data_IF_482504194065
#
_entry.id   IF_482504194065
#
_cell.length_a   1.000
_cell.length_b   1.000
_cell.length_c   1.000
_cell.angle_alpha   90.00
_cell.angle_beta   90.00
_cell.angle_gamma   90.00
#
_symmetry.space_group_name_H-M   'P 1'
#
loop_
_entity.id
_entity.type
_entity.pdbx_description
1 polymer ?
#
# COMPACT_ATOMS: atom_id res chain seq x y z
N UNK A 1 -44.89 45.79 -8.06
CA UNK A 1 -43.78 45.00 -6.98
C UNK A 1 -42.51 45.18 -7.66
N UNK A 2 -41.27 45.55 -7.44
CA UNK A 2 -40.09 45.86 -7.58
C UNK A 2 -39.07 44.75 -6.81
N UNK A 3 -38.95 44.08 -7.64
CA UNK A 3 -37.51 43.00 -6.92
C UNK A 3 -36.81 43.74 -6.15
N UNK A 4 -36.03 43.62 -5.14
CA UNK A 4 -34.59 44.30 -4.19
C UNK A 4 -33.63 43.48 -5.62
N UNK A 5 -32.75 44.17 -5.84
CA UNK A 5 -31.38 43.94 -5.96
C UNK A 5 -30.23 44.04 -4.90
N UNK A 6 -29.73 43.18 -5.23
CA UNK A 6 -28.47 43.58 -3.84
C UNK A 6 -27.10 44.03 -4.35
N UNK A 7 -27.11 45.69 -4.39
CA UNK A 7 -25.45 45.89 -5.16
C UNK A 7 -24.80 45.85 -3.83
N UNK A 8 -24.14 44.95 -3.92
CA UNK A 8 -22.53 45.08 -3.27
C UNK A 8 -21.94 46.61 -3.71
N UNK A 9 -21.51 47.18 -3.09
CA UNK A 9 -20.37 48.28 -3.14
C UNK A 9 -19.41 48.34 -2.15
N UNK A 10 -18.41 48.24 -3.21
CA UNK A 10 -16.60 47.88 -2.75
C UNK A 10 -16.15 49.44 -2.24
N UNK A 11 -16.40 49.61 -1.07
CA UNK A 11 -15.65 50.95 -1.17
C UNK A 11 -13.72 50.58 -0.65
N UNK A 12 -12.89 51.03 -1.93
CA UNK A 12 -11.66 50.89 -1.06
C UNK A 12 -10.79 51.91 0.20
N UNK A 13 -11.03 50.95 1.15
CA UNK A 13 -9.90 51.80 1.89
C UNK A 13 -8.84 51.33 2.25
N UNK A 14 -7.52 52.48 1.78
CA UNK A 14 -6.61 52.20 1.32
C UNK A 14 -5.55 52.24 2.87
N UNK A 15 -5.01 50.82 3.79
CA UNK A 15 -4.81 50.47 4.98
C UNK A 15 -4.90 48.98 5.67
N UNK A 16 -5.20 48.18 4.41
CA UNK A 16 -5.44 46.88 4.76
C UNK A 16 -3.88 45.73 5.18
N UNK A 17 -3.51 46.19 6.21
CA UNK A 17 -3.24 44.77 6.65
C UNK A 17 -3.98 43.62 6.64
N UNK A 18 -3.49 42.94 5.60
CA UNK A 18 -4.56 41.87 5.62
C UNK A 18 -4.29 40.76 6.24
N UNK A 19 -4.97 40.67 7.19
CA UNK A 19 -4.88 38.81 8.05
C UNK A 19 -5.28 38.41 7.15
N UNK A 20 -4.28 37.13 7.18
CA UNK A 20 -4.55 35.80 6.32
C UNK A 20 -5.72 35.70 6.59
N UNK A 21 -6.10 34.79 5.05
CA UNK A 21 -7.55 34.82 4.79
C UNK A 21 -7.96 33.44 5.47
N UNK A 22 -8.38 33.38 6.35
CA UNK A 22 -9.11 32.30 7.52
C UNK A 22 -10.53 31.64 7.58
N UNK A 23 -10.65 30.41 7.08
CA UNK A 23 -12.57 29.81 7.69
C UNK A 23 -12.21 29.62 8.92
N UNK A 24 -13.13 30.20 9.32
CA UNK A 24 -13.70 29.87 10.97
C UNK A 24 -15.09 29.61 11.10
N UNK A 25 -14.98 28.47 11.48
CA UNK A 25 -16.56 27.59 11.49
C UNK A 25 -16.56 27.59 13.07
N UNK A 26 -17.53 28.79 13.56
CA UNK A 26 -18.28 28.78 15.14
C UNK A 26 -19.49 27.97 15.21
N UNK A 27 -19.13 27.12 16.27
CA UNK A 27 -20.11 26.40 16.94
C UNK A 27 -20.63 25.41 16.25
N UNK A 28 -21.79 25.23 16.04
CA UNK A 28 -22.49 24.31 14.95
C UNK A 28 -23.05 25.21 13.81
N UNK A 29 -21.69 25.30 13.19
CA UNK A 29 -21.70 26.19 11.87
C UNK A 29 -21.73 24.37 11.25
N UNK A 30 -22.36 24.28 10.06
CA UNK A 30 -21.72 23.24 8.89
C UNK A 30 -21.37 23.88 7.34
N UNK A 31 -20.37 22.94 6.93
CA UNK A 31 -19.94 22.84 5.74
C UNK A 31 -20.41 21.67 5.13
N UNK A 32 -21.91 21.49 4.36
CA UNK A 32 -22.32 20.40 3.87
C UNK A 32 -22.08 19.98 2.47
N UNK A 33 -21.42 19.17 2.14
CA UNK A 33 -21.02 18.61 0.56
C UNK A 33 -22.75 17.98 0.04
N UNK A 34 -22.55 18.45 -1.24
CA UNK A 34 -24.22 17.96 -1.46
C UNK A 34 -23.51 16.17 -1.97
N UNK A 35 -24.79 15.55 -0.96
CA UNK A 35 -24.92 13.79 -1.27
C UNK A 35 -25.13 13.07 -2.39
N UNK A 36 -26.24 14.84 -3.18
CA UNK A 36 -26.57 13.57 -4.94
C UNK A 36 -25.27 13.72 -5.69
N UNK A 37 -24.25 14.46 -5.73
CA UNK A 37 -23.57 15.07 -7.14
C UNK A 37 -23.03 13.65 -7.48
N UNK A 38 -23.72 13.68 -8.84
CA UNK A 38 -23.42 12.05 -9.64
C UNK A 38 -21.42 12.00 -9.57
N UNK A 39 -21.51 10.40 -9.27
CA UNK A 39 -20.08 9.94 -8.43
C UNK A 39 -18.91 10.60 -9.84
N UNK A 40 -19.25 11.14 -10.60
CA UNK A 40 -18.53 11.21 -11.76
C UNK A 40 -17.61 12.60 -11.19
N UNK A 41 -18.25 14.15 -11.08
CA UNK A 41 -17.75 15.39 -10.36
C UNK A 41 -17.30 15.56 -9.30
N UNK A 42 -15.99 15.80 -8.89
CA UNK A 42 -15.54 16.03 -7.70
C UNK A 42 -16.15 17.23 -7.46
N UNK A 43 -16.56 17.91 -6.16
CA UNK A 43 -16.24 19.02 -5.27
C UNK A 43 -15.53 19.43 -4.51
N UNK A 44 -15.76 20.56 -4.55
CA UNK A 44 -14.09 21.16 -3.71
C UNK A 44 -14.46 22.17 -2.91
N UNK A 45 -14.01 22.04 -1.36
CA UNK A 45 -14.03 23.65 -0.33
C UNK A 45 -12.62 23.45 -0.91
N UNK A 46 -12.63 24.97 -1.51
CA UNK A 46 -10.57 25.30 -1.54
C UNK A 46 -10.40 26.20 -0.67
N UNK A 47 -9.22 25.67 0.06
CA UNK A 47 -8.13 26.45 1.31
C UNK A 47 -6.84 26.73 0.00
N UNK A 48 -6.69 27.61 -0.11
CA UNK A 48 -5.78 28.32 -0.65
C UNK A 48 -4.68 29.70 0.35
N UNK A 49 -4.24 28.84 1.38
CA UNK A 49 -3.60 29.03 2.32
C UNK A 49 -2.64 28.07 3.31
N UNK A 50 -1.48 27.88 3.08
CA UNK A 50 -0.95 27.00 3.87
C UNK A 50 -0.52 26.53 4.73
N UNK A 51 -1.45 27.78 5.47
CA UNK A 51 -0.74 27.67 7.41
C UNK A 51 -1.86 26.33 7.84
N UNK A 52 -1.35 25.80 8.42
CA UNK A 52 -2.20 24.86 9.51
C UNK A 52 -3.45 25.27 10.09
N UNK A 53 -3.82 26.80 10.53
CA UNK A 53 -4.88 27.55 10.87
C UNK A 53 -5.74 27.82 9.89
N UNK A 54 -5.33 27.59 8.57
CA UNK A 54 -6.17 28.07 7.83
C UNK A 54 -7.61 27.82 7.84
N UNK A 55 -7.88 26.98 8.52
CA UNK A 55 -9.39 26.09 9.23
C UNK A 55 -9.40 26.62 10.25
N UNK A 56 -10.21 27.26 10.74
CA UNK A 56 -10.30 26.60 12.70
C UNK A 56 -11.75 26.92 13.04
N UNK A 57 -11.67 25.90 13.87
CA UNK A 57 -12.96 25.78 14.56
C UNK A 57 -13.00 26.73 15.61
N UNK A 58 -14.28 27.26 16.75
CA UNK A 58 -14.83 27.81 17.72
C UNK A 58 -15.53 27.57 18.26
N UNK A 59 -16.04 27.58 20.07
CA UNK A 59 -16.91 27.13 20.55
C UNK A 59 -17.18 25.34 20.49
N UNK A 60 -18.03 25.19 20.39
CA UNK A 60 -18.25 23.48 20.44
C UNK A 60 -17.45 23.05 18.82
N UNK A 61 -16.90 23.80 18.48
CA UNK A 61 -16.04 23.09 17.37
C UNK A 61 -16.20 22.58 16.16
N UNK A 62 -17.52 23.90 15.14
CA UNK A 62 -17.46 23.54 13.66
C UNK A 62 -17.57 21.87 12.90
N UNK A 63 -18.31 22.13 11.84
CA UNK A 63 -18.55 21.05 11.18
C UNK A 63 -18.78 21.19 9.51
N UNK A 64 -17.78 20.40 9.34
CA UNK A 64 -17.50 19.59 7.66
C UNK A 64 -17.83 18.32 7.55
N UNK A 65 -19.25 18.04 6.48
CA UNK A 65 -19.93 16.66 6.37
C UNK A 65 -19.45 16.33 5.15
N UNK A 66 -18.32 15.47 4.58
CA UNK A 66 -18.43 14.94 3.91
C UNK A 66 -18.51 13.22 3.65
N UNK A 67 -19.29 13.10 2.99
CA UNK A 67 -19.85 11.41 2.67
C UNK A 67 -19.80 10.82 1.29
N UNK A 68 -18.73 11.41 0.41
CA UNK A 68 -18.53 11.07 -1.07
C UNK A 68 -17.47 10.85 -1.57
N UNK A 69 -17.05 9.67 -1.90
CA UNK A 69 -14.78 9.77 -2.36
C UNK A 69 -14.66 11.25 -2.70
N UNK A 70 -15.43 12.01 -3.92
CA UNK A 70 -14.99 12.84 -4.28
C UNK A 70 -15.74 14.42 -3.72
N UNK A 71 -15.79 13.77 -2.89
CA UNK A 71 -16.26 15.55 -1.58
C UNK A 71 -15.05 16.18 -0.57
N UNK A 72 -14.24 17.13 -1.64
CA UNK A 72 -12.95 17.29 -1.22
C UNK A 72 -12.52 18.29 -0.30
N UNK A 73 -11.72 18.66 0.39
CA UNK A 73 -11.43 19.65 1.02
C UNK A 73 -10.10 19.75 0.44
N UNK A 74 -9.71 20.71 -0.88
CA UNK A 74 -8.48 20.51 -1.26
C UNK A 74 -7.55 21.85 -0.63
N UNK A 75 -6.21 21.30 0.52
CA UNK A 75 -6.01 22.62 0.98
C UNK A 75 -4.26 22.34 0.15
N UNK A 76 -3.83 24.10 0.05
CA UNK A 76 -2.66 24.01 -0.67
C UNK A 76 -1.58 24.30 0.40
N UNK A 77 -1.20 23.15 0.75
CA UNK A 77 -0.14 23.22 2.01
C UNK A 77 1.32 23.76 1.38
N UNK A 78 1.68 22.91 0.01
CA UNK A 78 2.74 23.36 -0.39
C UNK A 78 4.14 22.81 0.42
N UNK A 79 5.15 23.69 0.67
CA UNK A 79 6.02 22.79 1.54
C UNK A 79 6.36 23.23 3.27
N UNK A 80 5.07 23.78 3.44
CA UNK A 80 4.37 24.03 4.77
C UNK A 80 4.47 23.04 5.70
N UNK A 81 5.12 22.67 7.20
CA UNK A 81 4.81 21.86 8.06
C UNK A 81 3.85 22.25 8.86
N UNK A 82 3.54 21.35 10.32
CA UNK A 82 2.81 21.66 10.79
C UNK A 82 1.01 20.26 11.56
N UNK A 83 0.42 20.58 12.14
CA UNK A 83 -0.41 19.87 12.25
C UNK A 83 -1.78 20.95 11.70
N UNK A 84 -2.63 19.80 10.67
CA UNK A 84 -3.75 20.36 10.18
C UNK A 84 -4.57 19.45 10.48
N UNK A 85 -5.41 20.62 11.43
CA UNK A 85 -7.20 19.67 11.69
C UNK A 85 -8.09 19.73 10.27
N UNK A 86 -9.08 18.68 9.70
CA UNK A 86 -9.96 18.87 9.18
C UNK A 86 -11.30 18.70 10.25
N UNK A 87 -12.12 19.31 10.36
CA UNK A 87 -13.05 19.01 11.15
C UNK A 87 -14.44 18.33 10.94
N UNK A 88 -13.87 16.76 10.37
CA UNK A 88 -15.15 16.16 9.40
C UNK A 88 -15.82 16.04 11.06
N UNK A 89 -17.42 15.88 10.48
CA UNK A 89 -18.77 15.41 11.43
C UNK A 89 -19.36 14.53 10.58
N UNK A 90 -19.82 13.58 10.89
CA UNK A 90 -20.78 12.54 10.50
C UNK A 90 -22.50 13.07 10.32
N UNK A 91 -22.94 12.34 9.51
CA UNK A 91 -24.63 12.80 9.82
C UNK A 91 -25.30 12.85 10.73
N UNK A 92 -24.35 11.71 11.70
CA UNK A 92 -25.13 11.66 13.21
C UNK A 92 -24.60 12.94 13.76
N UNK A 93 -24.31 13.83 13.56
CA UNK A 93 -23.50 14.90 14.32
C UNK A 93 -22.43 14.04 15.12
N UNK A 94 -21.82 13.50 15.19
CA UNK A 94 -21.23 12.85 15.64
C UNK A 94 -19.44 13.39 14.89
N UNK A 95 -18.67 14.16 15.58
CA UNK A 95 -17.15 14.86 15.19
C UNK A 95 -16.64 13.89 15.17
N UNK A 96 -15.75 13.43 14.14
CA UNK A 96 -14.50 12.21 13.34
C UNK A 96 -13.61 13.12 12.88
N UNK A 97 -13.23 14.56 13.47
CA UNK A 97 -11.56 15.31 13.24
C UNK A 97 -10.63 14.44 12.78
N UNK A 98 -10.33 14.72 11.50
CA UNK A 98 -8.60 14.12 10.97
C UNK A 98 -7.75 15.19 11.25
N UNK A 99 -6.73 14.78 12.26
CA UNK A 99 -5.61 15.73 12.22
C UNK A 99 -4.41 15.04 11.00
N UNK A 100 -3.64 15.86 10.14
CA UNK A 100 -2.62 15.53 9.31
C UNK A 100 -1.38 16.35 9.83
N UNK A 101 -0.35 15.72 10.66
CA UNK A 101 0.74 16.66 10.61
C UNK A 101 1.76 16.05 9.64
N UNK A 102 2.35 17.57 9.25
CA UNK A 102 3.46 17.55 7.87
C UNK A 102 4.67 17.48 8.73
N UNK A 103 5.36 16.39 8.77
CA UNK A 103 6.90 16.09 9.73
C UNK A 103 7.67 16.53 8.71
N UNK A 104 7.95 15.90 7.77
CA UNK A 104 8.85 16.38 6.18
C UNK A 104 8.02 17.31 4.91
N UNK A 105 8.57 18.67 4.45
CA UNK A 105 8.01 19.08 3.77
C UNK A 105 8.09 18.41 2.60
N UNK A 106 6.21 18.51 1.70
CA UNK A 106 6.20 17.73 0.72
C UNK A 106 6.85 18.81 -0.34
N UNK A 107 7.39 18.99 -1.64
CA UNK A 107 7.44 19.53 -3.28
C UNK A 107 6.36 20.79 -2.99
N UNK A 108 6.74 22.17 -3.30
CA UNK A 108 5.94 23.36 -3.88
C UNK A 108 5.06 23.07 -5.03
N UNK A 109 3.79 23.91 -4.61
CA UNK A 109 2.71 23.68 -5.39
C UNK A 109 1.88 22.78 -5.47
N UNK A 110 1.96 21.51 -4.33
CA UNK A 110 1.21 20.26 -4.52
C UNK A 110 0.13 20.95 -3.19
N UNK A 111 -0.78 20.21 -3.25
CA UNK A 111 -1.95 20.27 -2.08
C UNK A 111 -2.32 18.56 -1.80
N UNK A 112 -3.02 18.62 -0.50
CA UNK A 112 -3.92 17.88 0.18
C UNK A 112 -5.27 17.77 -0.10
N UNK A 113 -5.60 16.79 -0.35
CA UNK A 113 -7.19 16.40 -0.58
C UNK A 113 -7.62 15.74 0.39
N UNK A 114 -8.44 15.83 1.04
CA UNK A 114 -9.26 15.45 2.16
C UNK A 114 -10.44 14.82 2.16
N UNK A 115 -11.18 13.59 2.37
CA UNK A 115 -12.45 13.69 2.13
C UNK A 115 -12.65 12.32 3.32
N UNK A 116 -13.92 12.14 3.71
CA UNK A 116 -14.23 10.63 4.29
C UNK A 116 -15.63 10.78 3.57
N UNK A 117 -15.48 9.10 3.28
CA UNK A 117 -16.80 8.73 2.54
C UNK A 117 -17.01 6.99 3.69
N UNK A 118 -18.07 7.22 4.15
CA UNK A 118 -19.10 6.43 4.69
C UNK A 118 -20.31 6.21 3.43
N UNK A 119 -21.18 5.62 3.25
CA UNK A 119 -22.10 5.56 1.92
C UNK A 119 -23.43 5.86 2.99
N UNK A 120 -24.14 6.88 2.45
CA UNK A 120 -25.06 7.43 3.14
C UNK A 120 -26.44 7.12 2.71
N UNK A 121 -27.00 5.90 2.72
CA UNK A 121 -27.84 5.18 2.24
C UNK A 121 -29.26 5.22 1.38
N UNK A 122 -28.31 6.26 0.43
CA UNK A 122 -29.17 6.71 -0.97
C UNK A 122 -29.21 5.50 -2.16
N UNK A 123 -28.45 4.90 -2.22
CA UNK A 123 -28.36 4.00 -3.41
C UNK A 123 -29.08 2.78 -2.57
N UNK A 124 -29.56 1.93 -3.49
CA UNK A 124 -30.91 0.98 -2.90
C UNK A 124 -29.51 -0.18 -2.65
N UNK A 125 -28.54 -0.40 -3.61
CA UNK A 125 -27.52 -1.46 -3.12
C UNK A 125 -27.23 -1.62 -1.67
N UNK A 126 -26.74 -0.62 -1.04
CA UNK A 126 -26.31 -0.68 0.69
C UNK A 126 -27.30 0.05 1.27
N UNK A 127 -28.27 -0.99 1.51
CA UNK A 127 -29.01 -0.33 3.02
C UNK A 127 -28.40 -0.45 4.04
N UNK A 128 -28.85 -0.02 4.76
CA UNK A 128 -28.64 -0.06 6.60
C UNK A 128 -27.73 -1.54 7.17
N UNK A 129 -28.73 -2.84 6.70
CA UNK A 129 -28.33 -3.95 6.78
C UNK A 129 -26.96 -4.61 6.54
N UNK A 130 -26.41 -3.59 5.64
CA UNK A 130 -25.16 -4.33 4.56
C UNK A 130 -24.12 -3.01 4.80
N UNK A 131 -23.92 -1.87 5.55
CA UNK A 131 -23.34 -1.02 5.74
C UNK A 131 -21.69 -1.87 6.35
N UNK A 132 -21.93 -2.98 7.18
CA UNK A 132 -20.67 -3.29 7.34
C UNK A 132 -20.06 -3.73 6.49
N UNK A 133 -20.61 -4.41 5.19
CA UNK A 133 -19.80 -4.73 4.51
C UNK A 133 -19.45 -3.60 2.70
N UNK A 134 -18.00 -3.00 3.24
CA UNK A 134 -16.86 -2.18 2.78
C UNK A 134 -17.07 -2.25 1.02
N UNK A 135 -17.32 -3.59 0.64
CA UNK A 135 -16.59 -4.04 -0.85
C UNK A 135 -17.73 -3.55 -1.25
N UNK A 136 -18.90 -3.51 -0.84
CA UNK A 136 -20.30 -2.88 -1.57
C UNK A 136 -20.24 -1.13 -1.96
N UNK A 137 -18.93 -0.75 -1.59
CA UNK A 137 -18.88 0.75 -1.50
C UNK A 137 -17.54 1.66 -1.24
N UNK A 138 -16.53 0.60 -1.42
CA UNK A 138 -15.04 0.99 -1.52
C UNK A 138 -14.21 2.14 -2.19
N UNK A 139 -13.65 2.84 -2.17
CA UNK A 139 -13.11 3.90 -2.72
C UNK A 139 -12.36 3.07 -4.29
N UNK A 140 -12.38 4.57 -5.53
CA UNK A 140 -12.66 3.68 -6.72
C UNK A 140 -11.19 3.13 -7.24
N UNK A 141 -10.27 3.02 -6.56
CA UNK A 141 -8.61 2.78 -6.36
C UNK A 141 -8.83 1.80 -5.19
N UNK A 142 -9.89 0.91 -4.74
CA UNK A 142 -9.58 0.21 -3.47
C UNK A 142 -9.92 -1.18 -4.98
N UNK A 143 -10.05 -2.13 -5.01
CA UNK A 143 -10.37 -3.45 -6.02
C UNK A 143 -10.87 -4.12 -5.09
N UNK A 144 -10.59 -4.51 -3.74
CA UNK A 144 -11.34 -5.65 -3.04
C UNK A 144 -10.96 -5.08 -1.53
N UNK A 145 -11.43 -6.07 -0.52
CA UNK A 145 -11.54 -5.68 1.29
C UNK A 145 -11.36 -7.26 1.97
N UNK A 146 -10.05 -7.91 1.26
CA UNK A 146 -9.55 -9.09 1.33
C UNK A 146 -8.88 -9.63 2.15
N UNK A 147 -8.39 -10.58 2.81
CA UNK A 147 -7.56 -11.02 3.75
C UNK A 147 -6.39 -11.92 3.01
N UNK A 148 -6.51 -11.68 2.00
CA UNK A 148 -5.01 -12.53 1.23
C UNK A 148 -5.09 -12.07 -0.52
N UNK A 149 -3.79 -11.77 -0.73
CA UNK A 149 -3.65 -11.65 -2.47
C UNK A 149 -2.25 -12.56 -2.73
N UNK A 150 -2.51 -13.80 -3.20
CA UNK A 150 -1.32 -14.33 -3.58
C UNK A 150 -1.42 -14.15 -4.92
N UNK A 151 -0.55 -12.58 -5.43
CA UNK A 151 -0.69 -12.49 -6.96
C UNK A 151 -1.44 -11.66 -7.46
N UNK A 152 -1.44 -11.40 -9.05
CA UNK A 152 -2.32 -10.41 -9.81
C UNK A 152 -3.44 -10.78 -10.17
N UNK A 153 -4.03 -11.80 -9.84
CA UNK A 153 -5.42 -12.19 -9.77
C UNK A 153 -6.02 -12.62 -8.36
N UNK A 154 -7.86 -12.18 -8.02
CA UNK A 154 -8.06 -12.35 -6.87
C UNK A 154 -8.51 -13.69 -7.40
N UNK A 155 -7.89 -14.59 -6.41
CA UNK A 155 -8.13 -16.13 -6.85
C UNK A 155 -9.67 -16.33 -5.89
N UNK A 156 -10.40 -17.20 -6.59
CA UNK A 156 -11.70 -17.45 -5.60
C UNK A 156 -10.86 -18.41 -4.27
N UNK A 157 -11.48 -17.57 -2.90
CA UNK A 157 -11.19 -18.19 -1.95
C UNK A 157 -10.76 -16.72 -1.35
N UNK A 158 -10.39 -15.99 -1.42
CA UNK A 158 -9.72 -14.81 -0.61
C UNK A 158 -11.29 -14.37 0.24
N UNK A 159 -11.07 -14.00 1.01
CA UNK A 159 -12.14 -13.62 1.97
C UNK A 159 -12.75 -12.37 2.50
N UNK A 160 -13.70 -11.87 2.33
CA UNK A 160 -14.20 -10.31 2.56
C UNK A 160 -13.82 -10.06 3.61
N UNK A 161 -12.83 -9.34 3.86
CA UNK A 161 -13.31 -8.58 5.66
C UNK A 161 -13.72 -7.33 6.13
N UNK A 162 -14.56 -6.99 5.20
CA UNK A 162 -15.63 -5.75 5.71
C UNK A 162 -15.28 -5.60 6.68
N UNK A 163 -16.31 -7.24 7.85
CA UNK A 163 -16.49 -7.22 8.90
C UNK A 163 -15.47 -6.71 9.82
N UNK A 164 -14.19 -7.12 10.04
CA UNK A 164 -12.68 -6.52 10.68
C UNK A 164 -12.47 -5.26 10.54
N UNK A 165 -13.15 -4.07 9.80
CA UNK A 165 -12.84 -2.82 8.99
C UNK A 165 -13.90 -2.17 9.61
N UNK A 166 -13.75 -0.87 10.35
CA UNK A 166 -14.39 -0.12 10.30
C UNK A 166 -15.69 0.45 8.89
N UNK A 167 -16.48 1.02 9.26
CA UNK A 167 -17.58 1.08 8.06
C UNK A 167 -17.48 2.85 7.41
N UNK A 168 -16.09 2.99 7.24
CA UNK A 168 -15.74 4.23 6.39
C UNK A 168 -14.18 4.26 6.35
N UNK A 169 -13.96 5.22 5.06
CA UNK A 169 -12.48 5.19 4.39
C UNK A 169 -12.15 6.74 4.64
N UNK A 170 -11.16 7.23 4.85
CA UNK A 170 -10.39 8.47 4.56
C UNK A 170 -9.89 8.77 3.21
N UNK A 171 -10.01 9.38 2.50
CA UNK A 171 -9.40 9.80 1.50
C UNK A 171 -8.84 11.34 2.08
N UNK A 172 -6.96 10.96 1.57
CA UNK A 172 -5.71 11.30 1.55
C UNK A 172 -5.05 11.70 0.34
N UNK A 173 -5.64 12.73 -0.12
CA UNK A 173 -5.17 12.43 -1.81
C UNK A 173 -3.37 13.68 -1.83
N UNK A 174 -2.61 13.05 -1.69
CA UNK A 174 -1.43 14.01 -2.13
C UNK A 174 -1.18 13.91 -3.93
N UNK A 175 -1.33 13.11 -4.73
CA UNK A 175 -0.70 12.95 -6.04
C UNK A 175 -2.72 13.19 -7.18
N UNK A 176 -3.63 14.03 -6.19
CA UNK A 176 -4.70 14.48 -7.42
C UNK A 176 -4.06 14.98 -8.49
N UNK A 177 -4.61 14.75 -9.76
CA UNK A 177 -4.18 15.47 -11.30
C UNK A 177 -4.16 16.98 -10.88
N UNK A 178 -3.60 17.87 -11.15
CA UNK A 178 -3.39 19.47 -10.86
C UNK A 178 -3.00 20.03 -10.12
N UNK A 179 -2.87 18.97 -8.99
CA UNK A 179 -2.48 19.59 -7.86
C UNK A 179 -1.20 18.64 -7.10
N UNK A 180 -0.75 17.66 -7.92
CA UNK A 180 -0.11 16.39 -7.30
C UNK A 180 1.28 17.63 -7.10
N UNK A 181 1.86 16.66 -5.44
CA UNK A 181 3.38 16.54 -5.32
C UNK A 181 4.12 16.18 -5.98
N UNK A 182 5.39 16.50 -6.10
CA UNK A 182 6.51 15.86 -7.29
C UNK A 182 7.18 14.38 -6.28
N UNK A 183 7.59 15.28 -4.46
CA UNK A 183 7.56 14.21 -3.75
C UNK A 183 6.44 14.79 -2.92
N UNK A 184 6.06 14.01 -2.11
CA UNK A 184 4.99 13.94 -1.55
C UNK A 184 5.41 14.40 0.52
N UNK A 185 4.63 14.98 1.12
CA UNK A 185 4.91 14.92 2.74
C UNK A 185 5.12 13.78 3.50
N UNK A 186 6.10 13.79 3.97
CA UNK A 186 6.04 12.71 5.60
C UNK A 186 5.76 13.55 6.25
N UNK A 187 4.61 12.40 6.60
CA UNK A 187 3.15 12.57 7.93
C UNK A 187 2.95 11.49 8.74
N UNK A 188 2.65 12.26 9.97
CA UNK A 188 1.81 11.52 11.19
C UNK A 188 0.23 11.90 10.89
N UNK A 189 -0.71 10.85 11.44
CA UNK A 189 -2.26 11.43 11.32
C UNK A 189 -2.71 10.49 12.10
N UNK A 190 -3.94 11.16 12.56
CA UNK A 190 -5.12 10.81 13.67
C UNK A 190 -6.29 10.92 13.19
N UNK A 191 -6.62 9.62 13.17
CA UNK A 191 -8.22 9.18 12.66
C UNK A 191 -9.48 9.12 13.92
N UNK A 192 -9.88 9.97 13.77
CA UNK A 192 -11.32 9.93 14.74
C UNK A 192 -12.49 8.97 14.17
N UNK A 193 -12.90 8.27 14.41
CA UNK A 193 -14.19 7.55 13.99
C UNK A 193 -15.42 7.32 15.25
N UNK A 194 -16.90 6.88 14.85
CA UNK A 194 -17.92 6.74 15.38
C UNK A 194 -17.99 5.98 16.02
N UNK A 195 -18.23 5.40 16.69
CA UNK A 195 -18.10 3.95 17.22
C UNK A 195 -19.69 2.88 16.54
N UNK A 196 -20.44 3.78 16.04
CA UNK A 196 -22.07 3.81 15.29
C UNK A 196 -21.77 3.30 13.82
N UNK A 197 -20.61 3.40 13.68
CA UNK A 197 -19.79 2.79 12.12
C UNK A 197 -18.98 1.35 12.14
N UNK A 198 -19.17 0.74 13.58
CA UNK A 198 -18.74 -0.23 13.50
C UNK A 198 -20.41 -1.09 13.91
N UNK A 199 -21.50 -1.67 12.69
CA UNK A 199 -22.41 -1.61 12.44
C UNK A 199 -22.79 -3.31 12.67
N UNK A 200 -24.32 -3.60 13.29
CA UNK A 200 -24.59 -5.23 13.03
C UNK A 200 -23.98 -5.76 11.72
N UNK A 201 -23.15 -6.67 11.60
CA UNK A 201 -22.78 -7.15 10.84
C UNK A 201 -20.56 -7.59 10.70
N UNK A 202 -20.22 -6.35 11.50
CA UNK A 202 -18.74 -6.36 12.07
C UNK A 202 -18.81 -7.28 13.24
N UNK A 203 -17.72 -7.81 12.94
CA UNK A 203 -16.94 -8.65 14.17
C UNK A 203 -15.70 -7.68 14.62
N UNK A 204 -15.46 -6.92 14.53
CA UNK A 204 -15.23 -5.65 15.62
C UNK A 204 -16.03 -5.56 16.91
N UNK A 205 -15.29 -5.54 17.86
CA UNK A 205 -16.07 -5.90 19.26
C UNK A 205 -15.27 -4.84 20.13
N UNK A 206 -16.17 -4.31 21.27
CA UNK A 206 -15.50 -3.39 22.03
C UNK A 206 -13.56 -3.28 22.69
N UNK A 207 -13.69 -4.31 22.65
CA UNK A 207 -11.65 -4.77 23.02
C UNK A 207 -11.12 -5.21 21.69
N UNK A 208 -11.54 -4.95 20.41
CA UNK A 208 -10.52 -4.67 19.65
C UNK A 208 -9.89 -3.44 19.47
N UNK A 209 -8.28 -3.58 19.28
CA UNK A 209 -7.79 -2.24 19.10
C UNK A 209 -7.96 -2.41 17.77
N UNK A 210 -7.70 -0.90 17.33
CA UNK A 210 -7.81 -0.68 15.64
C UNK A 210 -6.42 -0.10 14.98
N UNK A 211 -6.05 -0.26 14.39
CA UNK A 211 -4.27 0.36 13.62
C UNK A 211 -5.39 0.79 11.90
N UNK A 212 -4.49 1.51 11.59
CA UNK A 212 -4.36 2.45 10.29
C UNK A 212 -4.10 1.40 9.19
N UNK A 213 -4.91 1.38 8.05
CA UNK A 213 -4.21 0.98 6.79
C UNK A 213 -4.75 1.34 5.56
N UNK A 214 -3.33 1.36 4.96
CA UNK A 214 -3.47 1.54 3.47
C UNK A 214 -3.77 0.94 2.43
N UNK A 215 -4.34 1.52 1.54
CA UNK A 215 -4.47 0.64 0.04
C UNK A 215 -3.04 1.25 -0.91
N UNK A 216 -2.42 -0.32 -0.98
CA UNK A 216 -1.78 0.17 -2.64
C UNK A 216 -1.90 -0.41 -3.81
N UNK A 217 -2.80 1.28 -4.06
CA UNK A 217 -3.15 0.50 -5.65
C UNK A 217 -1.82 0.01 -6.59
N UNK A 218 -0.76 0.63 -6.66
CA UNK A 218 0.27 0.07 -7.73
C UNK A 218 0.42 -1.62 -7.48
N UNK A 219 0.63 -2.16 -6.20
CA UNK A 219 0.40 -3.68 -5.70
C UNK A 219 -0.57 -4.62 -5.34
N UNK A 220 -1.86 -3.56 -5.67
CA UNK A 220 -3.18 -4.42 -5.28
C UNK A 220 -3.41 -5.08 -3.88
N UNK A 221 -2.78 -4.13 -3.26
CA UNK A 221 -2.33 -5.03 -1.69
C UNK A 221 -2.79 -3.74 -0.92
N UNK A 222 -3.92 -4.37 0.60
CA UNK A 222 -3.72 -3.58 1.76
C UNK A 222 -2.84 -4.53 2.26
N UNK A 223 -2.04 -3.88 3.86
CA UNK A 223 -1.20 -3.95 4.63
C UNK A 223 0.25 -4.23 4.32
N UNK A 224 0.39 -4.52 2.99
CA UNK A 224 1.59 -4.09 2.54
C UNK A 224 2.72 -3.27 3.26
N UNK A 225 2.57 -1.92 3.83
CA UNK A 225 2.45 -1.60 4.67
C UNK A 225 2.18 -1.23 5.88
N UNK A 226 2.56 -1.59 7.70
CA UNK A 226 1.84 -1.49 8.62
C UNK A 226 2.56 -0.28 9.47
N UNK A 227 2.10 0.87 9.53
CA UNK A 227 2.61 1.92 10.30
C UNK A 227 2.03 1.16 12.06
N UNK A 228 3.10 1.60 12.61
CA UNK A 228 2.83 1.74 14.47
C UNK A 228 1.78 2.61 14.52
N UNK A 229 0.61 2.00 15.40
CA UNK A 229 -0.35 2.30 15.54
C UNK A 229 -0.87 2.58 17.36
N UNK A 230 -1.35 3.98 17.48
CA UNK A 230 -1.94 4.23 18.93
C UNK A 230 -3.23 4.09 19.02
N UNK A 231 -4.04 3.07 19.33
CA UNK A 231 -5.61 3.25 19.44
C UNK A 231 -6.20 3.67 20.88
N UNK A 232 -7.06 4.54 20.80
CA UNK A 232 -8.10 4.93 22.21
C UNK A 232 -9.16 4.36 21.62
N UNK A 233 -10.00 4.11 22.59
CA UNK A 233 -11.40 4.06 22.99
C UNK A 233 -12.08 5.83 23.44
N UNK A 234 -11.40 6.34 24.24
CA UNK A 234 -12.48 7.43 24.76
C UNK A 234 -10.96 8.85 24.70
N UNK A 235 -11.13 9.92 23.40
CA UNK A 235 -11.89 9.68 21.79
C UNK A 235 -11.90 8.49 21.34
N UNK A 236 -13.23 7.90 20.57
CA UNK A 236 -12.75 6.92 19.72
C UNK A 236 -11.49 7.25 18.47
N UNK A 237 -9.95 6.78 18.48
CA UNK A 237 -9.15 7.56 17.89
C UNK A 237 -7.64 6.01 17.18
N UNK A 238 -7.72 6.16 15.96
CA UNK A 238 -6.47 5.63 15.45
C UNK A 238 -4.83 6.66 14.98
N UNK A 239 -4.30 6.57 16.24
CA UNK A 239 -3.17 7.79 15.85
C UNK A 239 -1.95 6.67 15.24
N UNK A 240 -1.41 7.23 13.98
CA UNK A 240 -0.12 6.60 13.39
C UNK A 240 0.65 8.26 14.25
N UNK A 241 1.94 7.78 15.03
CA UNK A 241 2.44 8.41 15.91
C UNK A 241 3.87 8.86 14.67
N UNK A 242 4.34 10.16 15.21
CA UNK A 242 5.61 10.62 14.50
C UNK A 242 6.94 9.89 14.54
N UNK A 243 7.00 8.58 15.53
CA UNK A 243 8.03 7.60 15.31
C UNK A 243 7.25 6.31 14.07
N UNK A 244 6.33 6.43 14.17
CA UNK A 244 5.65 5.63 12.91
C UNK A 244 5.35 6.38 11.45
N UNK A 245 6.50 6.90 10.88
CA UNK A 245 6.26 8.68 9.55
C UNK A 245 5.78 7.44 8.75
N UNK A 246 4.50 8.29 8.29
CA UNK A 246 4.24 7.71 7.07
C UNK A 246 5.18 8.97 6.21
N UNK A 247 6.31 8.26 5.09
CA UNK A 247 6.96 8.45 4.27
C UNK A 247 6.41 8.28 2.87
N UNK A 248 6.97 9.13 2.07
CA UNK A 248 6.75 9.52 0.29
C UNK A 248 6.38 8.14 -0.32
N UNK A 249 6.94 7.34 0.02
CA UNK A 249 7.17 6.18 -0.88
C UNK A 249 5.70 5.21 -0.07
N UNK A 250 5.39 5.01 1.10
CA UNK A 250 4.57 4.36 1.61
C UNK A 250 3.07 5.43 1.54
N UNK A 251 2.91 6.82 1.24
CA UNK A 251 1.64 7.45 1.16
C UNK A 251 1.17 7.27 0.05
N UNK A 252 -0.31 6.45 0.51
CA UNK A 252 -1.52 5.98 -0.52
C UNK A 252 -2.44 7.10 0.05
N UNK A 253 -3.32 6.92 -0.99
CA UNK A 253 -4.52 7.57 -0.91
C UNK A 253 -5.95 7.09 -0.26
N UNK A 254 -6.30 5.98 -0.26
CA UNK A 254 -7.13 5.19 0.64
C UNK A 254 -6.69 4.64 1.81
N UNK A 255 -7.56 5.00 2.79
CA UNK A 255 -7.08 4.76 4.16
C UNK A 255 -8.80 4.21 4.71
N UNK A 256 -8.44 3.11 5.64
CA UNK A 256 -9.41 3.02 6.62
C UNK A 256 -8.70 2.05 7.66
N UNK A 257 -9.77 1.95 8.52
CA UNK A 257 -9.12 1.39 10.09
C UNK A 257 -9.78 -0.13 10.49
N UNK A 258 -8.80 -1.05 10.58
CA UNK A 258 -8.62 -2.62 10.62
C UNK A 258 -9.02 -3.19 12.15
N UNK A 259 -9.33 -3.92 12.66
CA UNK A 259 -8.85 -4.73 13.55
C UNK A 259 -7.23 -5.05 13.63
N UNK A 260 -7.04 -5.00 14.54
CA UNK A 260 -5.15 -5.82 14.72
C UNK A 260 -5.00 -7.20 15.10
N UNK A 261 -6.22 -7.17 15.46
CA UNK A 261 -6.04 -9.04 15.16
C UNK A 261 -6.64 -9.61 14.13
N UNK A 262 -7.17 -8.92 13.10
CA UNK A 262 -7.42 -9.62 12.04
C UNK A 262 -6.98 -8.36 10.78
N UNK A 263 -6.11 -8.05 10.29
CA UNK A 263 -5.76 -6.88 9.81
C UNK A 263 -5.42 -7.29 8.51
N UNK A 264 -5.92 -6.41 7.39
CA UNK A 264 -6.26 -6.94 6.28
C UNK A 264 -4.30 -7.22 6.34
N UNK A 265 -3.90 -8.24 5.16
CA UNK A 265 -2.74 -9.06 5.34
C UNK A 265 -1.13 -7.87 4.95
N UNK A 266 -0.18 -8.67 5.01
CA UNK A 266 1.06 -9.00 4.97
C UNK A 266 2.12 -9.88 6.02
N UNK A 267 2.46 -11.28 5.35
CA UNK A 267 2.97 -11.90 6.11
C UNK A 267 4.63 -12.18 5.29
N UNK A 268 4.75 -11.86 4.74
CA UNK A 268 6.14 -11.88 4.03
C UNK A 268 6.91 -10.61 3.22
N UNK A 269 7.84 -10.19 3.81
CA UNK A 269 8.48 -8.91 3.42
C UNK A 269 9.79 -9.33 2.37
N UNK A 270 10.31 -10.29 2.93
CA UNK A 270 11.62 -10.78 1.79
C UNK A 270 11.64 -11.96 1.78
N UNK A 271 12.17 -12.41 0.81
CA UNK A 271 12.91 -13.62 1.57
C UNK A 271 13.79 -14.47 0.03
N UNK A 272 15.13 -14.40 0.31
CA UNK A 272 16.77 -14.64 -0.36
C UNK A 272 17.28 -16.22 0.19
N UNK A 273 18.09 -16.39 -0.61
CA UNK A 273 19.31 -17.14 -0.62
C UNK A 273 20.35 -16.79 -0.88
N UNK A 274 21.68 -16.87 -0.18
CA UNK A 274 23.08 -16.55 -0.26
C UNK A 274 23.97 -17.71 -0.17
N UNK A 275 24.91 -18.07 -0.75
CA UNK A 275 25.96 -18.71 -0.72
C UNK A 275 26.93 -18.48 0.82
N UNK A 276 27.51 -19.05 1.96
CA UNK A 276 28.08 -18.23 3.08
C UNK A 276 28.57 -19.57 3.25
N UNK A 277 30.09 -19.62 3.13
CA UNK A 277 31.02 -20.71 3.71
C UNK A 277 30.86 -22.10 3.40
N UNK A 278 30.60 -22.19 1.67
CA UNK A 278 30.41 -23.37 1.05
C UNK A 278 28.48 -24.02 1.25
N UNK A 279 27.78 -23.21 2.27
CA UNK A 279 26.48 -23.56 2.36
C UNK A 279 25.54 -22.61 1.75
N UNK A 280 24.23 -22.99 1.78
CA UNK A 280 23.50 -22.16 1.51
C UNK A 280 22.40 -21.18 2.48
N UNK A 281 22.72 -20.54 2.53
CA UNK A 281 21.79 -19.80 3.83
C UNK A 281 20.69 -19.49 3.02
N UNK A 282 19.46 -19.41 3.75
CA UNK A 282 18.29 -18.57 3.19
C UNK A 282 17.95 -17.69 4.66
N UNK A 283 17.13 -16.70 4.22
CA UNK A 283 16.61 -15.64 5.22
C UNK A 283 15.55 -15.10 4.73
N UNK A 284 14.62 -15.26 5.36
CA UNK A 284 13.71 -14.02 5.69
C UNK A 284 13.34 -13.51 6.41
N UNK A 285 12.03 -12.54 6.26
CA UNK A 285 11.53 -11.34 7.06
C UNK A 285 9.67 -11.45 6.90
N UNK A 286 9.33 -11.75 8.40
CA UNK A 286 8.02 -11.49 8.39
C UNK A 286 7.87 -9.92 8.75
N UNK A 287 6.49 -9.12 8.38
CA UNK A 287 6.20 -8.17 8.57
C UNK A 287 5.14 -8.40 10.00
N UNK A 288 4.49 -9.16 9.82
CA UNK A 288 3.62 -9.80 11.28
C UNK A 288 3.48 -10.74 10.87
N UNK A 289 2.93 -11.46 11.97
CA UNK A 289 2.63 -13.42 11.36
C UNK A 289 1.16 -13.14 12.48
N UNK A 290 -0.23 -13.62 11.91
CA UNK A 290 -0.79 -14.13 12.52
C UNK A 290 -1.16 -15.93 12.44
N UNK A 291 -1.30 -16.16 14.03
CA UNK A 291 -1.32 -17.70 13.73
C UNK A 291 -0.74 -18.27 13.27
N UNK A 292 0.69 -18.13 12.99
CA UNK A 292 1.77 -18.78 12.36
C UNK A 292 2.78 -20.18 13.21
N UNK A 293 1.99 -21.35 12.40
CA UNK A 293 2.84 -22.31 13.60
C UNK A 293 3.99 -22.64 13.10
N UNK A 294 4.92 -22.45 11.70
CA UNK A 294 6.17 -22.40 11.56
C UNK A 294 6.01 -22.27 9.49
N UNK A 295 7.23 -22.05 9.45
CA UNK A 295 7.48 -22.22 8.31
C UNK A 295 8.54 -23.57 7.82
N UNK A 296 7.98 -24.61 6.93
CA UNK A 296 8.64 -25.47 6.08
C UNK A 296 9.54 -24.46 4.90
N UNK A 297 10.74 -25.40 4.80
CA UNK A 297 11.25 -24.96 3.81
C UNK A 297 11.61 -25.81 2.86
N UNK A 298 11.18 -25.99 1.56
CA UNK A 298 11.27 -26.50 0.50
C UNK A 298 12.37 -26.37 -0.39
N UNK A 299 13.09 -27.33 -1.00
CA UNK A 299 13.84 -27.60 -2.16
C UNK A 299 13.68 -28.05 -3.41
N UNK A 300 13.68 -27.72 -4.38
CA UNK A 300 13.74 -28.58 -5.52
C UNK A 300 15.18 -28.20 -6.57
N UNK A 301 15.04 -29.20 -6.99
CA UNK A 301 16.56 -29.11 -8.05
C UNK A 301 15.85 -29.14 -9.86
N UNK A 302 14.78 -29.15 -9.86
CA UNK A 302 13.55 -28.76 -10.80
C UNK A 302 12.80 -27.73 -10.98
N UNK A 303 12.60 -27.06 -10.14
CA UNK A 303 11.42 -26.27 -10.05
C UNK A 303 10.25 -26.77 -9.88
N UNK A 304 10.26 -28.27 -9.94
CA UNK A 304 8.94 -28.86 -10.47
C UNK A 304 8.19 -29.98 -8.88
N UNK A 305 9.53 -30.69 -9.02
CA UNK A 305 9.20 -31.53 -7.59
C UNK A 305 9.82 -30.71 -6.48
N UNK A 306 9.24 -30.93 -5.27
CA UNK A 306 9.68 -30.18 -3.96
C UNK A 306 9.68 -31.06 -3.42
N UNK A 307 10.61 -30.82 -2.41
CA UNK A 307 11.18 -32.10 -0.57
C UNK A 307 10.87 -30.69 -0.04
N UNK A 308 10.60 -30.73 1.79
CA UNK A 308 10.93 -30.41 2.58
C UNK A 308 11.69 -30.74 3.58
N UNK A 309 12.97 -29.89 3.42
CA UNK A 309 14.39 -29.72 3.98
C UNK A 309 14.72 -29.33 5.36
N UNK A 310 13.67 -28.78 6.04
CA UNK A 310 13.61 -28.21 7.05
C UNK A 310 12.34 -27.10 7.22
N UNK A 311 12.39 -27.31 8.80
CA UNK A 311 10.85 -26.57 9.47
C UNK A 311 11.66 -25.32 10.38
N UNK A 312 11.07 -24.05 10.53
CA UNK A 312 11.58 -23.33 11.26
C UNK A 312 10.20 -22.80 12.52
N UNK A 313 10.35 -23.18 13.23
CA UNK A 313 8.85 -22.41 14.20
C UNK A 313 8.60 -21.05 14.47
N UNK A 314 7.50 -20.42 13.68
CA UNK A 314 6.87 -19.36 13.68
C UNK A 314 6.62 -18.53 15.21
N UNK A 315 6.37 -16.98 15.13
CA UNK A 315 6.18 -16.84 16.33
C UNK A 315 4.59 -16.68 16.68
N UNK A 316 3.53 -17.28 16.19
CA UNK A 316 2.60 -17.15 16.60
C UNK A 316 2.02 -16.74 16.30
N UNK A 317 1.76 -14.98 17.32
CA UNK A 317 0.96 -14.18 16.69
C UNK A 317 2.31 -12.49 16.79
N UNK A 318 2.52 -12.36 15.56
CA UNK A 318 3.20 -10.82 15.98
C UNK A 318 2.93 -9.28 15.51
N UNK A 319 2.95 -8.38 15.43
CA UNK A 319 3.17 -7.01 15.40
C UNK A 319 3.97 -6.41 14.76
N UNK A 320 5.55 -7.36 14.96
CA UNK A 320 6.82 -6.60 14.77
C UNK A 320 7.15 -7.13 13.84
N UNK A 321 8.22 -6.97 12.63
CA UNK A 321 8.75 -7.87 11.87
C UNK A 321 9.76 -8.57 12.48
N UNK A 322 9.57 -10.00 11.71
CA UNK A 322 10.33 -10.88 12.39
C UNK A 322 11.31 -11.88 11.44
N UNK A 323 12.63 -11.90 11.69
CA UNK A 323 13.47 -12.21 10.41
C UNK A 323 14.26 -13.38 11.33
N UNK A 324 13.98 -14.39 9.95
CA UNK A 324 14.31 -16.17 10.28
C UNK A 324 15.52 -16.17 9.35
N UNK A 325 16.13 -17.43 9.74
CA UNK A 325 17.28 -18.35 8.50
C UNK A 325 17.27 -19.47 8.80
N UNK A 326 17.52 -20.49 7.45
CA UNK A 326 17.68 -21.50 7.90
C UNK A 326 18.84 -21.61 6.66
N UNK A 327 19.61 -22.97 7.09
CA UNK A 327 20.99 -23.39 6.17
C UNK A 327 20.40 -24.31 6.05
N UNK A 328 20.86 -24.69 4.29
CA UNK A 328 20.75 -25.92 3.45
C UNK A 328 21.78 -26.51 3.82
N UNK A 329 21.94 -27.75 4.98
CA UNK A 329 22.51 -29.09 5.17
C UNK A 329 23.06 -30.23 3.71
N UNK A 330 22.89 -29.58 2.79
CA UNK A 330 22.83 -30.32 1.20
C UNK A 330 23.09 -29.22 0.29
N UNK A 331 23.74 -28.58 0.31
CA UNK A 331 23.93 -27.38 -0.42
C UNK A 331 24.51 -28.17 -1.81
N UNK A 332 23.45 -27.92 -3.06
CA UNK A 332 23.98 -28.49 -4.53
C UNK A 332 24.72 -27.07 -5.31
N UNK A 333 24.83 -27.46 -6.42
CA UNK A 333 25.87 -26.03 -7.20
C UNK A 333 24.64 -25.17 -7.95
N UNK A 334 23.60 -25.78 -7.82
CA UNK A 334 21.98 -24.87 -7.52
C UNK A 334 20.98 -25.74 -7.10
N UNK A 335 19.89 -24.90 -6.50
CA UNK A 335 18.93 -25.35 -6.20
C UNK A 335 18.07 -24.43 -5.90
N UNK A 336 16.26 -24.57 -6.45
CA UNK A 336 15.30 -23.85 -5.98
C UNK A 336 14.61 -23.99 -4.60
N UNK A 337 14.26 -23.01 -4.14
CA UNK A 337 13.42 -22.89 -2.58
C UNK A 337 12.88 -22.50 -2.51
N UNK A 338 11.83 -22.46 -1.73
CA UNK A 338 10.67 -21.97 -1.24
C UNK A 338 10.29 -22.22 0.14
N UNK A 339 9.52 -21.21 0.86
CA UNK A 339 8.77 -21.45 2.36
C UNK A 339 7.38 -21.88 1.99
N UNK A 340 6.82 -22.72 2.89
CA UNK A 340 5.81 -22.99 2.92
C UNK A 340 4.74 -22.54 4.39
N UNK A 341 4.25 -21.55 4.47
CA UNK A 341 4.11 -20.59 5.77
C UNK A 341 3.09 -22.17 6.25
N UNK A 342 2.86 -22.60 7.30
CA UNK A 342 1.87 -23.18 8.15
C UNK A 342 1.13 -22.77 9.52
N UNK A 343 -0.35 -22.01 9.02
CA UNK A 343 -0.47 -21.81 10.22
C UNK A 343 -1.05 -22.83 11.56
N UNK A 344 -1.35 -22.05 12.61
CA UNK A 344 -1.85 -23.00 13.41
C UNK A 344 -3.47 -23.79 13.16
N UNK A 345 -4.60 -23.42 12.31
CA UNK A 345 -5.09 -24.14 11.79
C UNK A 345 -5.42 -25.16 10.85
N UNK A 346 -3.53 -24.74 10.51
CA UNK A 346 -3.11 -26.27 9.42
C UNK A 346 -3.40 -25.99 7.73
N UNK A 347 -3.70 -24.36 7.80
CA UNK A 347 -4.10 -23.43 6.37
C UNK A 347 -2.31 -23.17 5.68
N UNK A 348 -1.90 -22.79 4.94
CA UNK A 348 -0.74 -23.35 4.14
C UNK A 348 -0.54 -22.43 3.10
N UNK A 349 0.29 -21.55 3.06
CA UNK A 349 0.91 -19.90 1.93
C UNK A 349 2.37 -20.37 1.48
N UNK A 350 2.29 -20.66 -0.26
CA UNK A 350 3.71 -20.75 -0.67
C UNK A 350 4.12 -19.13 -0.97
N UNK A 351 5.62 -19.13 -0.44
CA UNK A 351 6.06 -18.04 -1.07
C UNK A 351 6.70 -17.88 -2.42
N UNK A 352 7.56 -16.73 -2.89
CA UNK A 352 8.05 -16.53 -3.80
C UNK A 352 9.33 -17.85 -3.96
N UNK A 353 9.43 -17.98 -5.32
CA UNK A 353 10.66 -19.23 -5.26
C UNK A 353 11.68 -18.23 -5.04
N UNK A 354 13.07 -18.42 -4.69
CA UNK A 354 14.27 -17.94 -5.20
C UNK A 354 14.98 -19.34 -5.25
N UNK A 355 16.35 -18.77 -5.71
CA UNK A 355 17.39 -19.66 -6.57
C UNK A 355 18.84 -20.13 -5.87
N UNK A 356 19.41 -20.49 -4.93
CA UNK A 356 20.71 -20.16 -4.65
C UNK A 356 21.70 -22.06 -4.59
N UNK A 357 22.93 -21.26 -4.54
CA UNK A 357 23.56 -22.65 -4.94
C UNK A 357 25.03 -22.41 -4.26
N UNK A 358 26.10 -23.19 -4.10
CA UNK A 358 27.10 -23.51 -3.48
C UNK A 358 27.92 -24.21 -4.46
N UNK A 359 29.84 -23.52 -5.01
CA UNK A 359 30.45 -23.97 -5.88
C UNK A 359 30.07 -23.92 -7.35
N UNK A 360 29.24 -22.06 -7.88
CA UNK A 360 29.14 -22.12 -8.54
C UNK A 360 30.33 -21.86 -9.39
N UNK A 361 31.00 -22.07 -10.86
CA UNK A 361 32.33 -21.83 -11.67
C UNK A 361 32.45 -20.63 -11.97
N UNK A 362 34.04 -20.92 -12.09
CA UNK A 362 34.79 -18.93 -12.03
C UNK A 362 33.77 -18.32 -13.29
N UNK A 363 33.21 -17.33 -12.20
CA UNK A 363 32.95 -15.80 -13.06
C UNK A 363 31.15 -15.61 -13.06
N UNK A 364 30.70 -14.96 -14.03
CA UNK A 364 29.01 -15.30 -14.10
C UNK A 364 28.72 -15.66 -15.41
N UNK A 365 27.15 -16.31 -15.00
CA UNK A 365 26.66 -17.09 -16.26
C UNK A 365 24.77 -17.11 -15.94
N UNK A 366 24.49 -17.31 -16.83
CA UNK A 366 23.27 -17.16 -17.09
C UNK A 366 22.60 -18.80 -16.96
N UNK A 367 22.20 -19.10 -15.41
CA UNK A 367 21.97 -21.23 -15.29
C UNK A 367 20.87 -21.21 -15.29
N UNK A 368 19.82 -20.56 -15.72
CA UNK A 368 18.56 -20.85 -15.68
C UNK A 368 18.04 -19.28 -16.73
N UNK A 369 16.74 -20.14 -17.73
CA UNK A 369 15.84 -18.57 -18.33
C UNK A 369 14.77 -19.48 -18.82
N UNK A 370 13.87 -19.55 -17.89
CA UNK A 370 12.17 -20.18 -18.17
C UNK A 370 11.25 -19.51 -18.46
N UNK A 371 9.99 -19.83 -18.88
CA UNK A 371 9.26 -19.10 -19.11
C UNK A 371 7.97 -19.48 -18.22
N UNK A 372 7.85 -17.94 -17.44
CA UNK A 372 6.84 -18.19 -16.55
C UNK A 372 5.40 -17.73 -16.68
N UNK A 373 4.98 -17.56 -18.16
CA UNK A 373 3.68 -16.82 -18.66
C UNK A 373 3.75 -15.60 -18.89
N UNK A 374 3.25 -14.57 -17.88
CA UNK A 374 3.54 -13.13 -18.13
C UNK A 374 4.61 -12.62 -18.41
N UNK A 375 5.88 -13.52 -17.76
CA UNK A 375 7.36 -13.00 -17.27
C UNK A 375 8.44 -14.12 -17.60
N UNK A 376 9.52 -14.03 -18.36
CA UNK A 376 10.61 -14.66 -18.15
C UNK A 376 11.61 -14.46 -17.04
N UNK A 377 11.63 -15.73 -16.27
CA UNK A 377 12.35 -15.56 -15.24
C UNK A 377 13.85 -16.11 -15.68
N UNK A 378 15.05 -15.35 -15.54
CA UNK A 378 16.34 -15.24 -16.03
C UNK A 378 17.22 -15.58 -14.66
N UNK A 379 17.53 -16.59 -14.06
CA UNK A 379 18.64 -17.27 -13.05
C UNK A 379 19.77 -16.92 -13.61
N UNK A 380 20.81 -16.16 -12.48
CA UNK A 380 21.95 -15.67 -13.07
C UNK A 380 23.23 -16.30 -11.82
N UNK A 381 23.86 -17.27 -12.09
CA UNK A 381 25.21 -17.42 -11.47
C UNK A 381 26.25 -15.94 -11.56
N UNK A 382 26.89 -15.55 -10.53
CA UNK A 382 28.02 -15.09 -10.12
C UNK A 382 28.71 -15.34 -8.95
N UNK A 383 29.93 -14.72 -8.95
CA UNK A 383 31.19 -15.06 -8.39
C UNK A 383 31.30 -13.68 -7.71
N UNK A 384 30.99 -12.90 -8.19
CA UNK A 384 31.41 -10.95 -7.89
C UNK A 384 29.89 -10.36 -8.13
N UNK A 385 29.95 -9.32 -7.24
CA UNK A 385 29.08 -8.45 -7.57
C UNK A 385 29.13 -7.56 -8.91
N UNK A 386 28.06 -7.38 -9.65
CA UNK A 386 28.45 -6.74 -11.31
C UNK A 386 27.04 -6.27 -11.33
N UNK A 387 27.40 -5.31 -12.34
CA UNK A 387 26.00 -4.66 -12.89
C UNK A 387 26.11 -5.07 -14.59
N UNK A 388 24.77 -5.25 -15.50
CA UNK A 388 24.93 -6.00 -16.83
C UNK A 388 23.41 -5.65 -17.22
N UNK A 389 23.63 -5.25 -18.71
CA UNK A 389 22.87 -5.01 -19.25
C UNK A 389 21.60 -6.87 -19.82
N UNK A 390 20.34 -6.70 -19.61
CA UNK A 390 19.97 -7.61 -20.10
C UNK A 390 19.14 -7.65 -21.12
N UNK A 391 19.13 -8.09 -22.21
CA UNK A 391 18.64 -8.21 -23.47
C UNK A 391 17.88 -9.75 -24.10
N UNK A 392 16.68 -9.05 -24.53
CA UNK A 392 16.22 -10.67 -25.02
C UNK A 392 15.99 -10.55 -25.98
N UNK A 393 16.44 -11.05 -27.63
CA UNK A 393 16.20 -11.40 -28.52
C UNK A 393 15.43 -12.20 -29.23
N UNK A 394 14.51 -11.80 -30.48
CA UNK A 394 14.28 -13.20 -31.50
C UNK A 394 15.63 -13.85 -31.98
N UNK A 395 14.99 -14.67 -32.89
CA UNK A 395 15.97 -15.27 -34.06
C UNK A 395 16.62 -14.63 -34.97
N UNK A 396 15.50 -13.74 -35.67
CA UNK A 396 16.74 -12.44 -36.43
C UNK A 396 17.52 -11.62 -35.74
N UNK A 397 17.54 -11.50 -34.29
CA UNK A 397 18.35 -10.79 -33.45
C UNK A 397 17.90 -9.01 -33.02
N UNK A 398 16.67 -9.44 -33.56
CA UNK A 398 15.99 -8.20 -33.19
C UNK A 398 15.46 -8.00 -31.43
N UNK A 399 15.89 -6.79 -30.74
CA UNK A 399 15.49 -6.40 -29.56
C UNK A 399 13.84 -6.54 -29.44
N UNK A 400 13.64 -7.22 -28.51
CA UNK A 400 11.75 -7.63 -27.96
C UNK A 400 12.02 -6.44 -26.65
N UNK A 401 13.30 -7.10 -25.85
CA UNK A 401 13.14 -6.44 -24.30
C UNK A 401 14.26 -5.81 -24.14
N UNK A 402 14.48 -5.14 -23.41
CA UNK A 402 16.00 -4.29 -22.02
C UNK A 402 15.65 -4.08 -21.49
N UNK A 403 16.67 -4.56 -20.05
CA UNK A 403 16.74 -4.27 -18.89
C UNK A 403 17.90 -3.34 -18.50
N UNK A 404 18.23 -2.22 -18.48
CA UNK A 404 19.86 -1.61 -18.49
C UNK A 404 20.10 -2.02 -17.08
N UNK A 405 21.20 -1.42 -16.79
CA UNK A 405 21.92 -1.89 -15.13
C UNK A 405 21.50 -3.10 -14.32
N UNK A 406 20.94 -4.19 -14.79
CA UNK A 406 20.83 -5.04 -13.51
C UNK A 406 21.74 -5.34 -12.52
N UNK A 407 21.81 -5.14 -11.45
CA UNK A 407 22.65 -5.62 -10.78
C UNK A 407 22.41 -7.13 -10.03
N UNK A 408 23.68 -8.13 -10.41
CA UNK A 408 23.77 -9.73 -10.38
C UNK A 408 24.77 -9.47 -8.93
N UNK A 409 24.54 -9.82 -8.01
CA UNK A 409 24.67 -10.54 -6.73
C UNK A 409 25.69 -11.39 -6.99
N UNK A 410 26.54 -11.44 -5.88
CA UNK A 410 27.85 -12.82 -5.85
C UNK A 410 26.64 -13.96 -5.42
N UNK A 411 26.61 -14.76 -5.84
CA UNK A 411 25.28 -15.87 -5.63
C UNK A 411 24.98 -16.21 -7.09
N UNK A 412 23.55 -16.62 -6.42
CA UNK A 412 22.32 -16.54 -7.30
C UNK A 412 21.34 -14.91 -7.27
N UNK A 413 20.87 -14.89 -8.73
CA UNK A 413 20.12 -13.58 -8.93
C UNK A 413 19.15 -13.96 -9.61
N UNK A 414 18.19 -14.00 -9.63
CA UNK A 414 16.89 -13.89 -10.20
C UNK A 414 16.32 -12.80 -10.94
N UNK A 415 16.44 -12.17 -12.37
CA UNK A 415 16.31 -11.36 -13.01
C UNK A 415 14.88 -11.55 -13.90
N UNK A 416 13.77 -10.51 -13.20
CA UNK A 416 12.38 -10.78 -14.23
C UNK A 416 12.31 -9.88 -15.47
N UNK A 417 11.84 -10.16 -16.52
CA UNK A 417 11.92 -9.28 -17.57
C UNK A 417 10.48 -9.99 -18.18
N UNK A 418 9.41 -9.14 -18.34
CA UNK A 418 8.09 -9.17 -18.75
C UNK A 418 8.23 -9.32 -20.39
N UNK A 419 7.21 -10.25 -20.57
CA UNK A 419 6.86 -10.96 -21.85
C UNK A 419 5.67 -10.92 -22.08
N UNK A 420 4.51 -9.63 -21.94
CA UNK A 420 3.78 -9.79 -22.07
C UNK A 420 2.86 -9.63 -23.59
N UNK A 421 3.54 -8.98 -24.53
CA UNK A 421 3.45 -8.74 -25.59
C UNK A 421 4.54 -9.83 -26.64
N UNK A 422 5.46 -10.41 -26.44
CA UNK A 422 5.99 -11.02 -27.06
C UNK A 422 5.39 -12.08 -27.63
N UNK A 423 5.03 -12.86 -29.40
CA UNK A 423 4.56 -13.36 -29.02
C UNK A 423 5.67 -15.22 -29.18
N UNK A 424 4.46 -16.00 -28.45
CA UNK A 424 5.20 -17.57 -28.34
C UNK A 424 6.73 -18.06 -29.86
N UNK A 425 7.52 -18.56 -28.81
CA UNK A 425 8.62 -18.11 -30.20
C UNK A 425 9.83 -19.13 -29.85
N UNK A 426 11.25 -18.83 -30.16
CA UNK A 426 12.26 -18.81 -29.53
C UNK A 426 13.34 -17.65 -29.14
N UNK A 427 13.68 -17.37 -28.29
CA UNK A 427 14.38 -16.21 -27.89
C UNK A 427 16.13 -16.16 -27.55
N UNK A 428 16.54 -15.62 -27.66
CA UNK A 428 17.92 -15.45 -26.93
C UNK A 428 17.90 -14.49 -25.51
N UNK A 429 18.09 -14.43 -24.48
CA UNK A 429 18.48 -14.09 -23.43
C UNK A 429 19.88 -13.86 -23.23
N UNK A 430 20.35 -12.58 -23.03
CA UNK A 430 21.49 -11.64 -22.93
C UNK A 430 21.93 -11.31 -21.92
N UNK A 431 22.89 -11.42 -21.43
CA UNK A 431 23.85 -10.19 -19.74
C UNK A 431 24.86 -9.75 -20.83
N UNK A 432 25.44 -8.56 -20.87
CA UNK A 432 26.60 -7.97 -21.89
C UNK A 432 26.97 -6.68 -20.55
N UNK A 433 28.06 -6.69 -19.89
CA UNK A 433 28.38 -5.43 -19.93
C UNK A 433 30.04 -5.02 -20.61
N UNK A 434 30.89 -4.44 -19.76
CA UNK A 434 32.22 -4.02 -20.48
C UNK A 434 33.45 -5.25 -20.25
N UNK A 435 32.80 -6.13 -19.31
CA UNK A 435 33.78 -6.94 -19.60
C UNK A 435 33.50 -8.72 -20.19
N UNK A 436 32.11 -8.90 -20.91
CA UNK A 436 31.86 -9.85 -21.81
C UNK A 436 30.14 -9.93 -21.79
N UNK A 437 29.96 -10.97 -22.54
CA UNK A 437 28.68 -11.03 -23.10
C UNK A 437 28.35 -12.91 -23.11
N UNK A 438 27.59 -12.72 -22.10
CA UNK A 438 26.66 -14.06 -22.26
C UNK A 438 25.36 -14.44 -22.88
N UNK A 439 24.79 -15.75 -22.74
CA UNK A 439 23.82 -15.61 -23.68
C UNK A 439 23.21 -17.21 -23.83
N UNK A 440 21.48 -17.15 -23.56
CA UNK A 440 21.20 -18.24 -23.23
C UNK A 440 19.78 -18.42 -24.27
N UNK A 441 19.46 -19.43 -25.04
CA UNK A 441 18.03 -19.84 -26.04
C UNK A 441 17.07 -20.38 -24.43
N UNK A 442 15.74 -19.66 -24.88
CA UNK A 442 13.97 -19.67 -24.18
C UNK A 442 13.26 -19.95 -25.35
N UNK A 443 12.73 -20.54 -24.93
CA UNK A 443 11.27 -20.78 -25.66
C UNK A 443 9.89 -19.86 -24.73
N UNK A 444 9.66 -19.13 -25.13
CA UNK A 444 8.18 -18.76 -24.54
C UNK A 444 7.28 -19.39 -25.23
N UNK A 445 6.19 -19.60 -24.14
CA UNK A 445 5.01 -20.15 -24.66
C UNK A 445 3.48 -19.47 -24.89
#
# INVERSE_FOLDING_TARGET
MMKPLLSLSSVLVAGAVLGQARLVINNNAYVVFDPNTPAIQPTYLVVDNPNANAITVAGTGGNIVSERERNFIRWSIGTSTGAYTIPFTNPGNVKIPLTYTVLGAGSAGGSVLFSTYNYDGTDAVIAPANRWNNALYQPSDVTHMNNWDTGTNLTPGATNESGHVVDRFWIIDTQASGFAYANKPDASMVFRYDAAEITAGNTIVAANQLMAQRFNFGTNKWGDYLPTCIWSNAPYSVAVPAAGVIADADFFRSWTLSDIGNPLPVELVNFGGACKDGRVKLTWTTATENNNDYFLVEKSLDNIAWATIGQVDGVGNSVTANTYSFEDPEPTTMAYYRLVQTDMDRSTTESNVVAAGCGMGTGTEIVNAFDAGEVLVVTVSSTLDNTYDLTLVDAQGKVMAVQPRVAIANGITQVVVPTGTIATGIYVVQLQNDGGRMSRRVHLQ
#
